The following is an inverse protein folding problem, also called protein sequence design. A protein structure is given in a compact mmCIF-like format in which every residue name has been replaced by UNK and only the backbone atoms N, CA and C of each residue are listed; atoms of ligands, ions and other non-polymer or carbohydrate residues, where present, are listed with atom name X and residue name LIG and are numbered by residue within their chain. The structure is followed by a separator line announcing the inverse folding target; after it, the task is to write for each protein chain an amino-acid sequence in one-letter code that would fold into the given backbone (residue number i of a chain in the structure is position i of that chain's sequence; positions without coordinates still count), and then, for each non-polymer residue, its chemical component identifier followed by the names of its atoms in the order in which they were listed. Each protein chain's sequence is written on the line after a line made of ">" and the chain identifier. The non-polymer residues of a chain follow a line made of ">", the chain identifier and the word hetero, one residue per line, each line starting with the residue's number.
data_IF_637536820723
#
_entry.id   IF_637536820723
#
_cell.length_a   1.000
_cell.length_b   1.000
_cell.length_c   1.000
_cell.angle_alpha   90.00
_cell.angle_beta   90.00
_cell.angle_gamma   90.00
#
_symmetry.space_group_name_H-M   'P 1'
#
loop_
_entity.id
_entity.type
_entity.pdbx_description
1 polymer ?
#
# COMPACT_ATOMS: atom_id res chain seq x y z
N UNK A 1 -8.15 21.26 27.78
CA UNK A 1 -9.13 21.40 26.16
C UNK A 1 -8.24 21.17 24.73
N UNK A 2 -8.08 19.83 23.70
CA UNK A 2 -8.77 18.84 24.26
C UNK A 2 -7.90 17.82 24.32
N UNK A 3 -7.99 16.65 25.00
CA UNK A 3 -6.59 15.81 24.56
C UNK A 3 -7.43 14.92 23.80
N UNK A 4 -6.62 15.34 22.14
CA UNK A 4 -6.87 14.95 20.85
C UNK A 4 -6.68 13.54 21.03
N UNK A 5 -7.54 12.47 21.55
CA UNK A 5 -7.27 10.69 21.16
C UNK A 5 -6.87 10.97 19.68
N UNK A 6 -5.83 10.92 19.69
CA UNK A 6 -4.68 10.96 18.58
C UNK A 6 -5.56 9.31 18.06
N UNK A 7 -6.30 9.32 16.42
CA UNK A 7 -6.58 7.96 16.01
C UNK A 7 -5.44 7.63 15.98
N UNK A 8 -4.98 6.48 15.77
CA UNK A 8 -3.53 6.27 15.62
C UNK A 8 -3.59 5.84 14.16
N UNK A 9 -3.09 6.78 13.37
CA UNK A 9 -3.59 6.83 11.95
C UNK A 9 -3.12 5.28 11.15
N UNK A 10 -3.50 4.79 10.97
CA UNK A 10 -2.84 3.79 10.67
C UNK A 10 -3.57 3.25 8.63
N UNK A 11 -2.91 2.58 8.29
CA UNK A 11 -3.63 2.07 6.80
C UNK A 11 -3.71 0.61 7.04
N UNK A 12 -4.65 0.17 6.57
CA UNK A 12 -5.16 -1.05 6.20
C UNK A 12 -4.55 -1.88 5.03
N UNK A 13 -3.73 -2.60 5.06
CA UNK A 13 -3.36 -3.66 3.84
C UNK A 13 -4.82 -3.18 2.33
N UNK A 14 -4.24 -2.09 1.80
CA UNK A 14 -5.07 -2.01 0.59
C UNK A 14 -5.32 -3.54 -0.71
N UNK A 15 -5.25 -4.39 -0.22
CA UNK A 15 -5.54 -5.62 -1.00
C UNK A 15 -4.45 -5.74 -1.78
N UNK A 16 -4.88 -7.27 -2.34
CA UNK A 16 -3.99 -8.17 -3.11
C UNK A 16 -4.43 -7.62 -4.82
N UNK A 17 -3.11 -7.83 -5.91
CA UNK A 17 -3.07 -6.89 -6.85
C UNK A 17 -2.94 -8.29 -7.87
N UNK A 18 -4.01 -7.98 -9.49
CA UNK A 18 -3.84 -9.48 -10.02
C UNK A 18 -2.71 -9.43 -10.88
N UNK A 19 -1.99 -10.72 -10.70
CA UNK A 19 -0.95 -11.29 -11.59
C UNK A 19 0.53 -10.13 -11.04
N UNK A 20 0.04 -10.30 -9.77
CA UNK A 20 1.61 -9.65 -8.81
C UNK A 20 1.19 -10.26 -7.31
N UNK A 21 2.19 -9.62 -6.23
CA UNK A 21 1.93 -9.69 -5.16
C UNK A 21 2.84 -8.58 -4.25
N UNK A 22 2.71 -9.09 -2.65
CA UNK A 22 3.27 -7.87 -2.21
C UNK A 22 4.99 -8.12 -1.97
N UNK A 23 6.19 -7.57 -2.52
CA UNK A 23 7.21 -8.27 -2.14
C UNK A 23 7.70 -8.15 -0.60
N UNK A 24 6.98 -8.10 0.67
CA UNK A 24 7.41 -8.47 1.69
C UNK A 24 5.58 -9.03 2.11
N UNK A 25 5.95 -9.68 3.66
CA UNK A 25 4.29 -10.22 3.41
C UNK A 25 3.01 -8.95 4.28
N UNK A 26 1.97 -8.88 3.56
CA UNK A 26 1.19 -8.02 4.10
C UNK A 26 1.24 -7.76 5.83
N UNK A 27 0.87 -6.21 6.45
CA UNK A 27 0.76 -6.43 7.84
C UNK A 27 -0.80 -6.04 8.00
N UNK A 28 -1.10 -6.09 9.23
CA UNK A 28 -2.84 -6.04 9.39
C UNK A 28 -2.67 -4.73 9.51
N UNK A 29 -1.90 -3.52 9.66
CA UNK A 29 -2.12 -2.38 9.91
C UNK A 29 -0.36 -1.98 9.17
N UNK A 30 -0.64 -0.83 8.79
CA UNK A 30 0.96 0.71 9.00
C UNK A 30 0.64 1.54 9.02
N UNK A 31 1.87 1.91 9.69
CA UNK A 31 2.04 3.02 10.28
C UNK A 31 2.00 4.30 9.47
N UNK A 32 1.83 5.53 9.48
CA UNK A 32 2.40 6.83 8.85
C UNK A 32 3.84 6.77 8.67
N UNK A 33 4.02 6.39 7.30
CA UNK A 33 5.22 6.76 6.52
C UNK A 33 6.05 5.10 6.18
N UNK A 34 5.28 3.94 6.63
CA UNK A 34 5.55 2.89 6.54
C UNK A 34 5.21 2.76 4.66
N UNK A 35 5.67 1.30 3.85
CA UNK A 35 5.31 1.72 2.66
C UNK A 35 5.40 0.16 2.07
N UNK A 36 4.37 -0.07 1.50
CA UNK A 36 4.48 -1.98 0.65
C UNK A 36 4.50 -1.40 -0.75
N UNK A 37 5.68 -2.58 -1.03
CA UNK A 37 6.41 -2.59 -2.25
C UNK A 37 5.48 -3.92 -3.05
N UNK A 38 4.86 -3.74 -4.32
CA UNK A 38 4.49 -4.61 -5.04
C UNK A 38 5.37 -4.89 -6.33
N UNK A 39 5.42 -6.54 -6.39
CA UNK A 39 6.00 -7.06 -7.71
C UNK A 39 4.71 -7.47 -8.46
N UNK A 40 5.05 -7.58 -10.10
CA UNK A 40 4.26 -8.75 -10.90
C UNK A 40 4.83 -9.46 -10.93
N UNK A 41 3.68 -10.73 -11.69
CA UNK A 41 4.43 -12.21 -12.28
C UNK A 41 5.20 -11.82 -13.48
N UNK A 42 5.82 -12.90 -13.58
CA UNK A 42 6.44 -12.72 -14.77
C UNK A 42 5.86 -12.83 -16.26
N UNK A 43 6.21 -12.09 -16.84
CA UNK A 43 5.87 -11.23 -18.10
C UNK A 43 4.59 -10.37 -18.22
N UNK A 44 4.31 -9.54 -17.10
CA UNK A 44 3.82 -8.62 -16.65
C UNK A 44 4.33 -7.23 -16.19
N UNK A 45 4.26 -5.83 -16.57
CA UNK A 45 4.80 -4.77 -15.73
C UNK A 45 3.82 -4.39 -15.05
N UNK A 46 4.45 -3.34 -14.30
CA UNK A 46 3.66 -2.41 -13.51
C UNK A 46 3.03 -1.09 -14.16
N UNK A 47 2.03 -0.64 -14.41
CA UNK A 47 1.25 0.46 -14.75
C UNK A 47 1.96 1.70 -14.31
N UNK A 48 2.29 1.80 -13.20
CA UNK A 48 2.82 2.90 -12.30
C UNK A 48 3.52 2.29 -11.27
N UNK A 49 4.23 3.14 -10.07
CA UNK A 49 5.19 3.32 -9.33
C UNK A 49 4.18 1.78 -8.66
N UNK A 50 5.04 1.26 -8.22
CA UNK A 50 5.18 -0.05 -7.09
C UNK A 50 5.26 0.00 -5.67
N UNK A 51 5.18 1.73 -5.02
CA UNK A 51 4.95 1.57 -3.47
C UNK A 51 4.08 2.46 -3.46
N UNK A 52 3.17 2.02 -2.24
CA UNK A 52 2.34 2.53 -1.68
C UNK A 52 2.76 3.15 0.03
N UNK A 53 2.67 4.75 0.40
CA UNK A 53 3.05 4.94 1.55
C UNK A 53 1.83 5.70 2.22
N UNK A 54 1.98 5.11 3.44
CA UNK A 54 0.92 4.88 4.55
C UNK A 54 0.99 6.94 5.09
N UNK A 55 0.13 7.40 4.45
CA UNK A 55 -0.33 8.63 4.79
C UNK A 55 -0.92 8.96 5.90
N UNK A 56 -0.77 10.82 6.73
CA UNK A 56 -1.60 11.21 7.75
C UNK A 56 -3.15 11.08 7.17
N UNK A 57 -4.23 10.78 8.08
CA UNK A 57 -5.36 10.27 7.41
C UNK A 57 -5.65 9.06 7.11
N UNK A 58 -5.11 8.02 7.64
CA UNK A 58 -5.49 6.46 6.90
C UNK A 58 -5.33 6.08 5.81
N UNK A 59 -5.04 6.93 4.95
CA UNK A 59 -5.10 7.01 3.94
C UNK A 59 -3.54 6.62 2.94
N UNK A 60 -3.86 5.72 1.48
CA UNK A 60 -2.71 5.70 1.43
C UNK A 60 -1.78 6.38 0.09
N UNK A 61 -0.51 6.71 -0.19
CA UNK A 61 -0.05 7.65 -1.20
C UNK A 61 -1.15 7.91 -2.51
N UNK A 62 -1.00 6.77 -3.18
CA UNK A 62 -1.81 6.17 -4.08
C UNK A 62 -2.32 5.17 -3.98
N UNK A 63 -3.43 4.83 -4.96
CA UNK A 63 -3.74 3.44 -5.27
C UNK A 63 -3.07 2.32 -5.41
N UNK A 64 -3.52 1.44 -5.37
CA UNK A 64 -2.71 -0.03 -5.65
C UNK A 64 -2.49 -0.34 -6.78
N UNK A 65 -1.22 -0.45 -7.17
CA UNK A 65 -1.01 -0.98 -9.19
C UNK A 65 -1.46 -1.43 -9.36
N UNK A 66 -1.92 -2.04 -10.60
CA UNK A 66 -1.91 -2.82 -11.31
C UNK A 66 -0.90 -3.76 -12.56
N UNK A 67 -1.25 -5.24 -12.74
CA UNK A 67 -0.05 -6.11 -13.78
C UNK A 67 -0.78 -5.94 -15.04
N UNK A 68 0.02 -5.07 -16.45
CA UNK A 68 -0.42 -4.77 -17.00
C UNK A 68 0.61 -6.16 -18.06
N UNK A 69 0.17 -6.70 -18.81
CA UNK A 69 0.94 -7.61 -19.67
C UNK A 69 1.24 -7.17 -21.14
N UNK A 70 2.60 -7.38 -21.23
CA UNK A 70 3.22 -6.63 -22.28
C UNK A 70 2.77 -7.69 -23.52
#
# INVERSE_FOLDING_TARGET
>A
MPTRTQCEQICRFPGQIKHGNTIHPPKDHYLVGERIFYYCDKGYNLNNENILECKNESIWSKSKPFCKKD
#
